data_IF_903564968655
#
_entry.id   IF_903564968655
#
_cell.length_a   1.000
_cell.length_b   1.000
_cell.length_c   1.000
_cell.angle_alpha   90.00
_cell.angle_beta   90.00
_cell.angle_gamma   90.00
#
_symmetry.space_group_name_H-M   'P 1'
#
loop_
_entity.id
_entity.type
_entity.pdbx_description
1 polymer ?
#
# COMPACT_ATOMS: atom_id res chain seq x y z
N UNK A 1 23.92 -6.74 -11.76
CA UNK A 1 22.75 -7.63 -11.31
C UNK A 1 21.84 -7.72 -11.93
N UNK A 2 21.27 -6.55 -12.39
CA UNK A 2 19.25 -6.90 -12.78
C UNK A 2 19.49 -7.09 -14.11
N UNK A 3 20.89 -7.35 -14.81
CA UNK A 3 20.77 -8.54 -16.05
C UNK A 3 21.17 -9.90 -16.18
N UNK A 4 21.69 -10.01 -14.84
CA UNK A 4 22.21 -11.63 -14.28
C UNK A 4 21.19 -12.66 -13.13
N UNK A 5 20.10 -11.09 -12.55
CA UNK A 5 19.05 -12.02 -11.82
C UNK A 5 18.03 -12.61 -12.72
N UNK A 6 17.44 -13.49 -12.10
CA UNK A 6 16.33 -14.78 -12.78
C UNK A 6 15.19 -14.12 -11.99
N UNK A 7 15.19 -13.65 -11.04
CA UNK A 7 14.04 -12.82 -9.82
C UNK A 7 13.73 -11.76 -9.61
N UNK A 8 14.71 -11.04 -9.79
CA UNK A 8 14.75 -9.79 -9.39
C UNK A 8 14.43 -9.50 -8.24
N UNK A 9 14.86 -10.41 -7.31
CA UNK A 9 14.59 -10.38 -5.62
C UNK A 9 15.62 -10.00 -5.11
N UNK A 10 15.83 -9.97 -3.60
CA UNK A 10 17.24 -9.85 -2.87
C UNK A 10 18.12 -11.00 -2.75
N UNK A 11 17.37 -11.95 -2.76
CA UNK A 11 17.26 -13.36 -2.17
C UNK A 11 18.69 -13.38 -3.39
N UNK A 12 18.77 -12.99 -4.82
CA UNK A 12 19.64 -13.55 -5.73
C UNK A 12 21.18 -12.69 -5.47
N UNK A 13 21.17 -11.50 -4.66
CA UNK A 13 22.61 -11.26 -4.28
C UNK A 13 23.10 -11.98 -3.00
N UNK A 14 24.27 -11.89 -3.56
CA UNK A 14 25.44 -12.53 -2.78
C UNK A 14 26.09 -11.88 -0.97
N UNK A 15 24.81 -11.02 -1.00
CA UNK A 15 25.08 -10.19 0.14
C UNK A 15 23.83 -9.24 0.82
N UNK A 16 23.93 -8.89 1.95
CA UNK A 16 22.23 -8.34 2.11
C UNK A 16 22.28 -7.14 1.82
N UNK A 17 21.21 -6.58 0.82
CA UNK A 17 21.18 -4.86 1.17
C UNK A 17 20.29 -4.36 2.28
N UNK A 18 21.24 -2.81 2.61
CA UNK A 18 20.77 -2.24 3.78
C UNK A 18 19.42 -1.71 3.15
N UNK A 19 18.39 -2.49 3.99
CA UNK A 19 16.68 -1.32 3.74
C UNK A 19 16.68 -0.42 3.24
N UNK A 20 17.69 0.61 3.58
CA UNK A 20 17.35 2.16 3.24
C UNK A 20 17.83 2.51 1.57
N UNK A 21 18.81 1.53 1.31
CA UNK A 21 19.45 1.07 -0.32
C UNK A 21 18.47 0.78 -0.94
N UNK A 22 17.91 -0.33 -0.48
CA UNK A 22 17.05 -1.35 -1.36
C UNK A 22 15.73 -0.63 -1.44
N UNK A 23 15.30 0.07 -0.87
CA UNK A 23 13.97 1.03 -1.29
C UNK A 23 14.24 2.04 -2.27
N UNK A 24 15.19 2.50 -2.48
CA UNK A 24 15.06 2.90 -3.60
C UNK A 24 15.51 2.25 -5.03
N UNK A 25 15.40 0.96 -5.10
CA UNK A 25 15.91 0.12 -6.29
C UNK A 25 14.54 -0.77 -6.22
N UNK A 26 13.95 -0.90 -5.43
CA UNK A 26 12.69 -2.08 -5.12
C UNK A 26 11.23 -1.05 -4.94
N UNK A 27 9.97 -2.02 -5.65
CA UNK A 27 9.01 -1.09 -5.57
C UNK A 27 7.85 -1.91 -4.80
N UNK A 28 6.85 -1.30 -4.02
CA UNK A 28 6.31 -2.15 -3.63
C UNK A 28 4.73 -2.59 -4.17
N UNK A 29 3.90 -3.57 -3.69
CA UNK A 29 2.75 -3.26 -4.49
C UNK A 29 1.67 -2.44 -4.30
N UNK A 30 1.66 -1.21 -3.56
CA UNK A 30 1.21 -0.53 -2.84
C UNK A 30 1.55 0.70 -4.13
N UNK A 31 2.95 0.72 -4.73
CA UNK A 31 3.60 1.99 -5.39
C UNK A 31 3.52 1.24 -7.13
N UNK A 32 2.88 -0.05 -7.26
CA UNK A 32 3.39 -0.60 -8.62
C UNK A 32 1.99 -0.24 -9.33
N UNK A 33 2.52 0.59 -10.61
CA UNK A 33 1.04 0.27 -11.99
C UNK A 33 0.48 -0.33 -12.27
N UNK A 34 1.33 -1.87 -12.18
CA UNK A 34 0.76 -2.87 -13.08
C UNK A 34 1.54 -2.64 -14.59
N UNK A 35 1.33 -3.86 -15.20
CA UNK A 35 2.50 -4.01 -16.50
C UNK A 35 1.82 -2.64 -17.54
N UNK A 36 0.98 -3.13 -17.84
CA UNK A 36 0.00 -2.01 -18.54
C UNK A 36 0.53 -0.48 -18.47
N UNK A 37 1.11 -0.06 -17.18
CA UNK A 37 1.17 1.56 -17.30
C UNK A 37 2.63 1.28 -16.79
N UNK A 38 3.34 0.48 -16.52
CA UNK A 38 4.17 0.98 -16.01
C UNK A 38 5.77 0.75 -17.60
N UNK A 39 6.78 1.80 -17.49
CA UNK A 39 7.82 1.76 -18.26
C UNK A 39 8.41 0.66 -19.07
N UNK A 40 8.50 -0.51 -17.67
CA UNK A 40 9.08 -1.55 -17.38
C UNK A 40 8.73 -2.94 -17.70
N UNK A 41 7.12 -2.60 -17.82
CA UNK A 41 6.31 -3.77 -18.27
C UNK A 41 6.90 -4.92 -18.66
N UNK A 42 6.99 -4.94 -20.09
CA UNK A 42 7.79 -5.89 -20.60
C UNK A 42 8.57 -6.91 -20.29
N UNK A 43 9.92 -6.08 -19.25
CA UNK A 43 10.77 -6.62 -18.74
C UNK A 43 10.34 -6.82 -16.99
N UNK A 44 9.46 -7.04 -16.74
CA UNK A 44 8.81 -6.96 -15.31
C UNK A 44 9.39 -8.55 -14.71
N UNK A 45 10.02 -8.38 -13.90
CA UNK A 45 10.14 -9.99 -12.77
C UNK A 45 8.98 -10.27 -12.44
N UNK A 46 7.80 -9.39 -11.77
CA UNK A 46 6.64 -10.05 -11.02
C UNK A 46 6.00 -10.22 -12.03
N UNK A 47 5.80 -9.62 -13.66
CA UNK A 47 4.66 -10.46 -14.75
C UNK A 47 5.50 -11.70 -15.22
N UNK A 48 6.48 -11.86 -15.04
CA UNK A 48 7.08 -13.09 -15.84
C UNK A 48 6.92 -14.10 -14.98
N UNK A 49 7.10 -14.12 -13.62
CA UNK A 49 6.61 -14.57 -12.32
C UNK A 49 5.24 -15.11 -12.62
N UNK A 50 4.00 -14.39 -12.52
CA UNK A 50 2.41 -14.69 -13.11
C UNK A 50 2.69 -15.03 -14.30
N UNK A 51 3.11 -15.08 -15.22
CA UNK A 51 3.33 -16.29 -16.81
C UNK A 51 3.50 -17.11 -16.58
N UNK A 52 4.61 -17.01 -15.49
CA UNK A 52 5.24 -18.71 -15.41
C UNK A 52 4.19 -19.31 -14.33
N UNK A 53 3.31 -19.11 -13.42
CA UNK A 53 2.41 -19.76 -12.66
C UNK A 53 1.06 -19.87 -13.04
N UNK A 54 0.97 -18.89 -14.77
CA UNK A 54 -0.27 -19.58 -15.42
C UNK A 54 -0.04 -20.81 -16.12
N UNK A 55 0.65 -20.89 -16.08
CA UNK A 55 0.94 -22.67 -16.97
C UNK A 55 1.71 -23.87 -16.38
N UNK A 56 1.97 -23.44 -14.92
CA UNK A 56 2.45 -24.45 -14.07
C UNK A 56 1.51 -25.16 -13.36
N UNK A 57 1.92 -26.54 -13.11
CA UNK A 57 0.66 -27.49 -12.64
C UNK A 57 0.80 -27.36 -10.94
N UNK A 58 1.42 -26.97 -10.55
CA UNK A 58 2.05 -26.68 -9.22
C UNK A 58 2.43 -24.72 -9.13
N UNK A 59 2.00 -24.29 -7.83
CA UNK A 59 2.05 -23.13 -7.56
C UNK A 59 2.38 -23.28 -6.02
N UNK A 60 3.49 -22.49 -5.84
CA UNK A 60 4.16 -22.58 -4.37
C UNK A 60 3.99 -20.59 -4.28
N UNK A 61 3.35 -20.71 -3.01
CA UNK A 61 3.23 -19.12 -2.85
C UNK A 61 3.05 -18.75 -0.80
N UNK A 62 3.11 -17.42 -0.68
CA UNK A 62 3.10 -17.39 0.71
C UNK A 62 1.91 -17.09 1.15
N UNK A 63 0.93 -17.62 2.14
CA UNK A 63 -0.06 -17.46 2.70
C UNK A 63 -0.79 -16.14 2.83
N UNK A 64 0.23 -14.92 3.03
CA UNK A 64 -0.09 -13.45 2.11
C UNK A 64 -0.63 -13.08 1.08
N UNK A 65 -0.12 -13.97 0.13
CA UNK A 65 -0.21 -14.02 -1.40
C UNK A 65 -1.74 -13.90 -1.48
N UNK A 66 -1.85 -15.62 -1.11
CA UNK A 66 -3.14 -16.41 -0.97
C UNK A 66 -4.69 -15.16 -0.07
N UNK A 67 -4.23 -14.94 0.72
CA UNK A 67 -4.98 -13.79 1.40
C UNK A 67 -5.33 -13.28 0.68
N UNK A 68 -4.38 -12.26 0.02
CA UNK A 68 -4.58 -10.91 -1.06
C UNK A 68 -5.26 -11.22 -2.46
N UNK A 69 -4.84 -12.59 -2.67
CA UNK A 69 -5.77 -13.05 -3.76
C UNK A 69 -7.48 -13.49 -3.14
N UNK A 70 -7.60 -13.93 -2.15
CA UNK A 70 -9.20 -13.96 -1.88
C UNK A 70 -9.62 -12.87 -1.68
N UNK A 71 -8.91 -12.00 -1.13
CA UNK A 71 -9.51 -10.48 -0.98
C UNK A 71 -9.53 -9.96 -2.44
N UNK A 72 -9.08 -10.04 -3.42
CA UNK A 72 -9.72 -9.23 -4.77
C UNK A 72 -10.03 -10.25 -5.71
N UNK A 73 -10.95 -11.30 -4.93
CA UNK A 73 -11.65 -12.30 -5.85
C UNK A 73 -10.94 -12.94 -7.24
N UNK A 74 -10.00 -13.67 -6.49
CA UNK A 74 -8.58 -14.28 -7.60
C UNK A 74 -8.22 -13.56 -8.50
N UNK A 75 -7.48 -12.12 -8.49
CA UNK A 75 -7.37 -11.33 -9.35
C UNK A 75 -5.32 -11.71 -9.15
N UNK A 76 -4.96 -12.55 -8.35
CA UNK A 76 -3.35 -12.31 -8.31
C UNK A 76 -3.00 -13.41 -8.76
N UNK A 77 -3.43 -15.10 -8.40
CA UNK A 77 -3.48 -16.36 -8.91
C UNK A 77 -3.58 -16.73 -9.79
N UNK A 78 -3.84 -17.76 -10.36
CA UNK A 78 -3.79 -18.17 -11.36
C UNK A 78 -5.45 -19.51 -11.14
N UNK A 79 -6.30 -19.77 -12.04
CA UNK A 79 -7.56 -20.79 -11.53
C UNK A 79 -6.62 -21.93 -11.21
N UNK A 80 -7.35 -22.91 -10.03
CA UNK A 80 -6.56 -23.92 -9.00
C UNK A 80 -7.48 -24.57 -8.74
N UNK A 81 -8.32 -25.97 -8.89
CA UNK A 81 -8.95 -26.54 -8.16
C UNK A 81 -8.49 -27.18 -6.75
N UNK A 82 -7.22 -27.29 -6.12
CA UNK A 82 -6.45 -27.38 -4.51
C UNK A 82 -5.46 -26.38 -4.16
N UNK A 83 -6.20 -26.06 -2.97
CA UNK A 83 -5.17 -25.44 -2.06
C UNK A 83 -4.83 -26.19 -0.97
N UNK A 84 -3.37 -26.26 -0.06
CA UNK A 84 -2.77 -26.87 0.44
C UNK A 84 -1.90 -25.75 1.06
N UNK A 85 -2.67 -25.75 2.78
CA UNK A 85 -1.54 -25.05 3.40
C UNK A 85 -0.69 -25.37 4.65
N UNK A 86 0.64 -25.47 4.31
CA UNK A 86 1.53 -25.13 5.78
C UNK A 86 1.31 -24.01 6.41
N UNK A 87 1.57 -24.48 8.24
CA UNK A 87 1.04 -24.07 9.10
C UNK A 87 -0.33 -23.53 9.22
N UNK A 88 -1.19 -24.34 8.92
CA UNK A 88 -2.06 -23.61 8.56
C UNK A 88 -3.18 -22.74 10.09
N UNK A 89 -2.51 -22.90 11.50
CA UNK A 89 -2.50 -22.56 12.30
C UNK A 89 -2.42 -20.86 12.50
N UNK A 90 -2.09 -20.57 11.23
CA UNK A 90 -2.13 -19.00 11.18
C UNK A 90 -2.77 -18.56 10.03
N UNK A 91 -3.40 -19.17 9.40
CA UNK A 91 -4.40 -18.84 8.51
C UNK A 91 -5.47 -17.60 9.06
N UNK A 92 -5.93 -18.02 9.69
CA UNK A 92 -6.55 -17.05 10.41
C UNK A 92 -6.29 -15.32 10.55
N UNK A 93 -4.71 -15.76 11.49
CA UNK A 93 -4.47 -14.20 11.47
C UNK A 93 -3.95 -13.45 9.80
N UNK A 94 -3.51 -14.28 9.27
CA UNK A 94 -2.85 -13.83 7.31
C UNK A 94 -4.32 -13.25 6.63
N UNK A 95 -5.40 -14.38 6.58
CA UNK A 95 -5.92 -13.92 6.04
C UNK A 95 -7.12 -12.33 6.97
N UNK A 96 -6.87 -12.41 8.07
CA UNK A 96 -7.43 -11.12 8.84
C UNK A 96 -6.91 -9.85 8.12
N UNK A 97 -4.93 -10.19 8.58
CA UNK A 97 -4.33 -9.24 8.19
C UNK A 97 -4.75 -8.88 6.24
N UNK A 98 -4.53 -9.70 5.82
CA UNK A 98 -4.88 -9.38 4.43
C UNK A 98 -6.18 -8.58 3.47
N UNK A 99 -7.72 -8.61 4.42
CA UNK A 99 -9.11 -7.66 4.43
C UNK A 99 -9.12 -6.90 4.56
N UNK A 100 -7.63 -6.07 5.85
CA UNK A 100 -7.95 -5.44 6.82
C UNK A 100 -6.91 -3.95 5.94
N UNK A 101 -7.98 -2.85 6.57
CA UNK A 101 -7.19 -1.78 5.77
C UNK A 101 -6.62 -1.07 7.35
N UNK A 102 -5.80 -0.25 7.15
CA UNK A 102 -5.27 0.74 7.77
C UNK A 102 -4.54 2.17 7.84
N UNK A 103 -4.75 3.25 8.56
CA UNK A 103 -4.63 4.30 8.68
C UNK A 103 -3.83 4.66 9.76
N UNK A 104 -2.29 5.41 9.61
CA UNK A 104 -1.22 5.78 10.37
C UNK A 104 -1.10 6.80 10.13
N UNK A 105 -0.97 7.45 11.40
CA UNK A 105 0.24 9.14 11.29
C UNK A 105 1.49 8.32 10.14
N UNK A 106 2.50 7.69 10.02
CA UNK A 106 3.40 6.84 9.62
C UNK A 106 2.78 6.81 7.84
N UNK A 107 1.71 5.93 7.70
CA UNK A 107 1.32 5.89 6.22
C UNK A 107 0.93 7.55 5.54
N UNK A 108 0.28 8.55 6.32
CA UNK A 108 -0.04 9.69 5.62
C UNK A 108 1.28 10.07 5.25
N UNK A 109 2.37 10.11 6.68
CA UNK A 109 3.73 10.74 6.03
C UNK A 109 5.00 10.05 4.91
N UNK A 110 4.29 8.93 4.30
CA UNK A 110 4.87 8.36 3.73
C UNK A 110 4.74 8.43 2.25
N UNK A 111 2.97 8.93 2.27
CA UNK A 111 2.76 9.65 1.44
C UNK A 111 3.07 11.06 0.70
N UNK A 112 2.87 11.87 1.88
CA UNK A 112 3.73 13.76 2.03
C UNK A 112 5.12 13.66 1.63
N UNK A 113 5.93 12.31 1.84
CA UNK A 113 7.29 12.14 1.32
C UNK A 113 7.39 12.07 0.05
N UNK A 114 6.30 11.34 -0.36
CA UNK A 114 6.31 11.09 -1.93
C UNK A 114 5.58 12.56 -2.89
N UNK A 115 4.76 13.54 -2.65
CA UNK A 115 4.47 14.54 -3.15
C UNK A 115 5.07 15.71 -2.70
N UNK A 116 5.98 15.76 -1.56
CA UNK A 116 7.08 16.82 -1.46
C UNK A 116 8.02 16.85 -3.07
N UNK A 117 8.71 15.95 -3.50
CA UNK A 117 9.37 16.16 -4.87
C UNK A 117 8.81 16.36 -5.69
N UNK A 118 7.58 16.31 -6.14
CA UNK A 118 6.81 16.67 -7.28
C UNK A 118 6.07 17.98 -6.22
N UNK A 119 5.25 17.95 -6.02
CA UNK A 119 3.99 19.12 -5.84
C UNK A 119 4.72 19.73 -4.66
N UNK A 120 5.55 21.33 -5.33
CA UNK A 120 5.86 22.64 -5.03
C UNK A 120 5.12 23.41 -4.00
N UNK A 121 4.13 22.92 -3.19
CA UNK A 121 3.28 23.29 -2.25
C UNK A 121 3.74 22.93 -0.71
N UNK A 122 4.25 23.48 0.32
CA UNK A 122 4.56 23.58 1.10
C UNK A 122 3.40 23.57 2.11
N UNK A 123 2.77 24.56 1.98
CA UNK A 123 1.01 24.79 2.53
C UNK A 123 0.26 23.25 2.73
N UNK A 124 0.31 22.91 1.46
CA UNK A 124 -0.69 21.85 1.26
C UNK A 124 0.00 20.43 2.16
N UNK A 125 1.01 20.23 1.82
CA UNK A 125 2.47 19.55 2.78
C UNK A 125 2.40 19.48 4.15
N UNK A 126 2.55 20.30 4.46
CA UNK A 126 2.36 21.44 5.59
C UNK A 126 1.21 20.87 6.56
N UNK A 127 0.12 20.66 5.89
CA UNK A 127 -1.45 20.69 6.61
C UNK A 127 -1.79 19.57 6.56
N UNK A 128 -1.06 18.06 5.78
CA UNK A 128 -1.17 17.03 5.67
C UNK A 128 -0.33 16.60 6.64
N UNK A 129 1.14 16.85 7.34
CA UNK A 129 1.47 16.44 8.35
C UNK A 129 1.09 16.94 9.94
N UNK A 130 0.44 17.84 9.63
CA UNK A 130 -0.67 18.57 11.08
C UNK A 130 -1.52 17.61 10.78
N UNK A 131 -2.25 17.10 10.02
CA UNK A 131 -3.52 16.60 10.19
C UNK A 131 -3.31 14.66 10.50
N UNK A 132 -1.97 14.31 10.15
CA UNK A 132 -1.69 12.94 10.64
C UNK A 132 -0.81 13.20 12.14
N UNK A 133 -0.25 14.06 12.67
CA UNK A 133 -0.28 14.51 13.85
C UNK A 133 -1.31 14.55 15.01
N UNK A 134 -2.18 15.50 14.53
CA UNK A 134 -3.64 15.21 14.91
C UNK A 134 -3.86 14.07 15.38
N UNK A 135 -4.40 13.38 14.04
CA UNK A 135 -4.86 11.38 14.21
C UNK A 135 -3.72 10.83 15.07
N UNK A 136 -3.01 10.95 15.07
CA UNK A 136 -2.02 9.98 15.78
C UNK A 136 -2.53 10.32 17.85
N UNK A 137 -2.33 12.04 17.72
CA UNK A 137 -2.77 12.17 18.98
C UNK A 137 -4.74 11.85 19.81
N UNK A 138 -5.28 11.47 18.67
CA UNK A 138 -6.54 11.08 18.70
C UNK A 138 -6.35 9.40 19.19
N UNK A 139 -5.89 8.26 18.87
CA UNK A 139 -5.37 7.27 18.78
C UNK A 139 -4.52 7.03 19.57
N UNK A 140 -3.45 7.45 20.22
CA UNK A 140 -2.23 7.10 21.16
C UNK A 140 -2.69 6.83 22.22
N UNK A 141 -4.04 7.20 22.66
CA UNK A 141 -4.05 6.24 24.03
C UNK A 141 -5.16 5.23 24.15
N UNK A 142 -5.40 4.71 22.80
CA UNK A 142 -6.65 3.50 22.79
C UNK A 142 -5.50 2.30 22.06
N UNK A 143 -4.55 2.33 22.51
CA UNK A 143 -3.59 1.26 21.85
C UNK A 143 -4.44 -0.17 22.14
N UNK A 144 -4.46 -1.29 21.26
CA UNK A 144 -5.10 -2.50 21.84
C UNK A 144 -6.48 -2.44 22.52
N UNK A 145 -6.99 -1.20 21.95
CA UNK A 145 -8.86 -1.42 21.77
C UNK A 145 -9.02 -0.92 20.51
N UNK A 146 -10.73 -1.29 21.05
CA UNK A 146 -11.63 -1.34 19.80
C UNK A 146 -12.65 0.10 19.94
N UNK A 147 -12.55 0.33 18.86
CA UNK A 147 -12.92 2.21 18.33
C UNK A 147 -14.10 1.54 17.98
N UNK A 148 -15.21 2.20 18.62
CA UNK A 148 -16.76 2.43 18.10
C UNK A 148 -16.94 2.79 16.64
N UNK A 149 -17.77 1.86 16.58
CA UNK A 149 -18.34 2.49 15.02
C UNK A 149 -19.77 2.73 14.94
N UNK A 150 -20.39 3.97 14.54
CA UNK A 150 -19.71 4.74 13.43
C UNK A 150 -18.15 5.35 14.65
N UNK A 151 -17.18 5.62 13.98
CA UNK A 151 -16.11 6.42 14.13
C UNK A 151 -16.55 7.69 15.09
N UNK A 152 -15.78 7.84 16.35
CA UNK A 152 -15.96 9.26 16.86
C UNK A 152 -16.02 10.31 16.06
N UNK A 153 -16.51 11.42 16.55
CA UNK A 153 -16.70 12.64 15.54
C UNK A 153 -14.99 13.38 15.60
N UNK A 154 -14.17 13.26 16.42
CA UNK A 154 -12.94 14.19 16.42
C UNK A 154 -12.46 12.82 14.98
N UNK A 155 -11.89 12.00 15.29
CA UNK A 155 -11.68 10.94 14.24
C UNK A 155 -12.15 10.73 13.01
N UNK A 156 -13.28 11.38 12.58
CA UNK A 156 -14.47 11.53 11.69
C UNK A 156 -13.82 12.60 10.84
N UNK A 157 -13.84 13.82 11.76
CA UNK A 157 -13.61 15.09 11.04
C UNK A 157 -12.14 15.15 10.58
N UNK A 158 -11.15 14.47 11.65
CA UNK A 158 -9.69 14.75 11.15
C UNK A 158 -9.30 13.80 9.54
N UNK A 159 -10.29 12.19 9.34
CA UNK A 159 -9.98 11.88 8.51
C UNK A 159 -10.57 12.66 7.28
N UNK A 160 -12.19 13.32 7.04
CA UNK A 160 -12.71 13.93 6.23
C UNK A 160 -11.79 15.21 5.87
N UNK A 161 -11.13 16.00 6.87
CA UNK A 161 -10.05 16.79 6.44
C UNK A 161 -8.91 16.31 6.05
N UNK A 162 -8.44 15.40 6.15
CA UNK A 162 -7.54 14.55 5.83
C UNK A 162 -7.74 14.32 3.79
N UNK A 163 -8.87 13.70 3.75
CA UNK A 163 -9.60 13.46 2.07
C UNK A 163 -9.45 14.79 1.16
N UNK A 164 -10.07 15.87 2.17
CA UNK A 164 -9.83 16.84 1.13
C UNK A 164 -8.64 17.23 0.39
N UNK A 165 -7.87 17.25 1.59
CA UNK A 165 -6.66 17.50 1.03
C UNK A 165 -6.01 16.92 0.10
N UNK A 166 -5.87 15.59 0.40
CA UNK A 166 -5.27 14.43 -0.58
C UNK A 166 -5.80 14.73 -1.56
N UNK A 167 -7.10 14.36 -1.93
CA UNK A 167 -7.80 15.36 -2.96
C UNK A 167 -7.37 16.64 -3.68
N UNK A 168 -7.06 17.86 -3.50
CA UNK A 168 -6.01 18.67 -3.47
C UNK A 168 -4.78 18.18 -4.28
N UNK A 169 -4.07 17.62 -3.61
CA UNK A 169 -3.04 17.27 -3.92
C UNK A 169 -2.87 16.66 -5.28
N UNK A 170 -3.61 15.20 -5.02
CA UNK A 170 -4.03 14.76 -6.54
C UNK A 170 -4.79 15.60 -7.82
N UNK A 171 -5.30 16.14 -7.70
CA UNK A 171 -5.78 17.44 -8.78
C UNK A 171 -4.46 18.34 -9.17
N UNK A 172 -3.81 18.39 -7.81
CA UNK A 172 -2.34 19.46 -8.16
C UNK A 172 -1.08 18.62 -9.02
N UNK A 173 -1.24 16.74 -8.99
CA UNK A 173 -0.52 16.18 -9.79
C UNK A 173 -0.98 15.83 -11.02
N UNK A 174 -2.21 15.64 -10.95
CA UNK A 174 -2.88 15.76 -12.64
C UNK A 174 -2.67 17.18 -13.56
N UNK A 175 -2.17 18.21 -13.19
CA UNK A 175 -2.09 19.28 -13.57
C UNK A 175 -0.87 19.34 -13.35
N UNK A 176 -0.30 18.56 -13.30
CA UNK A 176 1.45 18.61 -13.97
C UNK A 176 1.70 17.63 -15.08
N UNK A 177 2.75 18.21 -16.02
CA UNK A 177 2.55 17.87 -17.67
C UNK A 177 4.46 17.72 -17.53
N UNK A 178 5.13 16.02 -18.01
CA UNK A 178 6.50 16.50 -17.86
C UNK A 178 6.69 15.52 -19.28
N UNK A 179 7.71 15.80 -20.09
CA UNK A 179 8.04 14.77 -21.12
C UNK A 179 9.46 13.34 -20.17
N UNK A 180 10.42 14.37 -19.22
CA UNK A 180 10.93 13.42 -18.12
C UNK A 180 9.96 11.63 -17.85
N UNK A 181 10.84 10.80 -18.13
CA UNK A 181 10.37 10.12 -17.65
C UNK A 181 10.48 9.68 -16.06
N UNK A 182 11.53 10.08 -15.64
CA UNK A 182 11.61 9.91 -14.14
C UNK A 182 10.77 10.42 -13.31
N UNK A 183 10.33 11.80 -14.27
CA UNK A 183 9.37 13.12 -13.48
C UNK A 183 7.59 12.17 -13.37
N UNK A 184 7.50 11.75 -14.75
CA UNK A 184 6.39 10.66 -14.93
C UNK A 184 6.06 9.68 -13.58
N UNK A 185 6.67 8.69 -14.03
CA UNK A 185 6.78 7.72 -12.81
C UNK A 185 6.61 8.27 -11.39
N UNK A 186 7.53 9.35 -11.16
CA UNK A 186 7.16 10.24 -9.59
C UNK A 186 6.13 10.50 -9.54
N UNK A 187 5.22 11.13 -10.15
CA UNK A 187 3.74 11.69 -10.28
C UNK A 187 2.51 10.72 -10.26
N UNK A 188 2.97 9.50 -11.31
CA UNK A 188 2.47 8.21 -10.99
C UNK A 188 2.31 7.57 -9.60
N UNK A 189 3.41 7.52 -9.02
CA UNK A 189 3.73 6.68 -7.92
C UNK A 189 2.85 7.79 -6.79
N UNK A 190 3.00 8.75 -6.90
CA UNK A 190 2.46 9.83 -5.65
C UNK A 190 0.52 9.87 -6.13
N UNK A 191 0.56 9.46 -6.93
CA UNK A 191 -1.07 9.73 -7.59
C UNK A 191 -1.51 8.36 -6.69
N UNK A 192 -1.02 7.18 -7.24
CA UNK A 192 -0.74 6.07 -6.56
C UNK A 192 -1.27 5.67 -4.82
N UNK A 193 -0.32 6.11 -4.24
CA UNK A 193 -0.19 6.21 -2.82
C UNK A 193 -1.35 7.20 -2.51
N UNK A 194 -1.49 7.96 -2.84
CA UNK A 194 -2.63 9.36 -2.42
C UNK A 194 -3.87 8.39 -2.97
N UNK A 195 -4.31 7.84 -3.63
CA UNK A 195 -5.40 7.92 -4.52
C UNK A 195 -5.95 6.17 -3.42
N UNK A 196 -4.57 5.21 -3.11
CA UNK A 196 -4.81 4.26 -1.67
C UNK A 196 -5.43 4.56 -0.09
N UNK A 197 -5.11 6.04 0.06
CA UNK A 197 -4.48 6.80 1.16
C UNK A 197 -6.19 6.85 1.31
N UNK A 198 -6.60 7.79 -0.21
CA UNK A 198 -8.02 7.60 0.05
C UNK A 198 -9.21 6.81 -0.28
N UNK A 199 -9.05 5.57 -0.40
CA UNK A 199 -9.42 4.44 -0.38
C UNK A 199 -9.69 3.88 0.67
N UNK A 200 -8.10 3.86 1.62
CA UNK A 200 -8.27 3.51 3.16
C UNK A 200 -9.52 4.07 4.12
N UNK A 201 -9.04 5.72 4.01
CA UNK A 201 -9.91 6.77 4.23
C UNK A 201 -11.62 6.71 4.45
N UNK A 202 -12.10 6.61 2.95
CA UNK A 202 -13.23 6.32 2.81
C UNK A 202 -13.94 5.21 3.15
N UNK A 203 -13.05 3.95 2.99
CA UNK A 203 -13.83 2.41 4.27
C UNK A 203 -13.44 2.65 5.53
N UNK A 204 -13.10 3.72 6.08
CA UNK A 204 -12.83 3.71 7.37
C UNK A 204 -13.76 4.59 8.07
N UNK A 205 -14.16 5.38 6.78
CA UNK A 205 -15.48 6.39 6.64
C UNK A 205 -16.76 5.60 7.28
N UNK A 206 -16.95 4.96 5.90
CA UNK A 206 -18.35 4.43 5.55
C UNK A 206 -18.32 2.88 6.43
N UNK A 207 -17.33 2.46 7.57
CA UNK A 207 -17.25 1.48 7.83
C UNK A 207 -18.71 0.38 8.81
N UNK A 208 -19.05 0.01 8.70
CA UNK A 208 -20.51 -0.53 9.06
C UNK A 208 -20.47 -1.93 9.94
N UNK A 209 -21.58 -2.40 10.26
CA UNK A 209 -21.96 -3.50 11.20
C UNK A 209 -21.39 -4.78 11.31
N UNK A 210 -20.59 -4.93 10.41
CA UNK A 210 -19.66 -6.28 9.57
C UNK A 210 -18.14 -5.74 10.26
N UNK A 211 -17.58 -4.97 10.02
CA UNK A 211 -16.68 -4.20 10.35
C UNK A 211 -16.28 -4.21 12.01
N UNK A 212 -14.68 -4.42 12.17
CA UNK A 212 -14.49 -4.02 13.53
C UNK A 212 -13.08 -3.18 13.10
N UNK A 213 -13.45 -1.77 14.07
CA UNK A 213 -12.04 -0.79 14.01
C UNK A 213 -11.42 -0.94 15.74
N UNK A 214 -9.82 -1.09 15.74
CA UNK A 214 -9.22 -1.17 16.60
C UNK A 214 -7.77 -0.53 16.14
N UNK A 215 -7.70 -0.04 17.42
CA UNK A 215 -5.89 1.08 17.63
C UNK A 215 -5.13 -0.26 17.62
N UNK A 216 -3.87 -0.88 16.44
CA UNK A 216 -3.04 -1.42 17.03
C UNK A 216 -1.73 -0.78 16.91
N UNK A 217 -0.59 -0.83 17.76
CA UNK A 217 0.39 -0.51 18.43
C UNK A 217 1.64 -1.54 18.29
N UNK A 218 3.29 -0.73 17.69
CA UNK A 218 3.83 -1.63 18.43
C UNK A 218 4.48 -1.30 19.64
N UNK A 219 4.47 -2.33 20.53
CA UNK A 219 5.13 -2.07 21.68
C UNK A 219 6.10 -2.10 21.54
N UNK A 220 6.93 -1.27 21.82
CA UNK A 220 8.48 -0.55 21.82
C UNK A 220 8.81 -1.01 23.43
#
# INVERSE_FOLDING_TARGET
WSEETATGDAGDLSWSPRDAAWRHVSIGSDECPGASRCPSGDTCFAERARDNASVADVVVVNTHIYGLDVATDGALLPEHDVVIFDEAHQLEDVMSASVSMAISPGSIQHVVGALRSIVRDDALTGSLQQLAAELGGYISGDVDKRVPLPLPDDIQDVLARLRLKIDEAVSGLKAISSNDESAKQRILRGQMLSNRLIDVIDGSLTAGKRTVAFVSGTKE
#
